data_IF_083593017155
#
_entry.id   IF_083593017155
#
_cell.length_a   1.000
_cell.length_b   1.000
_cell.length_c   1.000
_cell.angle_alpha   90.00
_cell.angle_beta   90.00
_cell.angle_gamma   90.00
#
_symmetry.space_group_name_H-M   'P 1'
#
loop_
_entity.id
_entity.type
_entity.pdbx_description
1 polymer ?
#
# COMPACT_ATOMS: atom_id res chain seq x y z
N UNK A 1 1.61 -29.66 -17.21
CA UNK A 1 1.81 -28.10 -16.56
C UNK A 1 0.63 -28.01 -15.78
N UNK A 2 1.36 -28.34 -14.53
CA UNK A 2 0.63 -27.68 -13.20
C UNK A 2 0.47 -26.78 -12.85
N UNK A 3 -1.26 -26.68 -12.67
CA UNK A 3 -1.92 -25.06 -12.15
C UNK A 3 -1.76 -25.24 -10.73
N UNK A 4 -0.60 -24.62 -10.23
CA UNK A 4 -0.66 -24.07 -8.83
C UNK A 4 -1.74 -22.78 -8.82
N UNK A 5 -2.47 -23.55 -8.15
CA UNK A 5 -3.81 -22.64 -7.68
C UNK A 5 -3.01 -21.48 -6.70
N UNK A 6 -2.39 -20.42 -7.23
CA UNK A 6 -2.09 -19.78 -6.12
C UNK A 6 -2.65 -18.32 -6.37
N UNK A 7 -3.33 -17.95 -5.04
CA UNK A 7 -3.71 -16.60 -5.33
C UNK A 7 -3.32 -15.27 -4.89
N UNK A 8 -3.27 -14.22 -5.29
CA UNK A 8 -2.40 -13.09 -4.88
C UNK A 8 -3.22 -12.33 -4.41
N UNK A 9 -3.05 -12.15 -3.39
CA UNK A 9 -3.50 -10.43 -2.34
C UNK A 9 -2.96 -9.85 -2.72
N UNK A 10 -3.27 -8.37 -3.15
CA UNK A 10 -2.80 -7.22 -2.80
C UNK A 10 -2.62 -6.61 -1.99
N UNK A 11 -2.38 -6.14 -0.59
CA UNK A 11 -2.17 -5.39 0.55
C UNK A 11 -1.75 -3.28 0.25
N UNK A 12 -2.23 -3.00 0.54
CA UNK A 12 -1.06 -1.34 1.30
C UNK A 12 -0.21 -1.24 2.23
N UNK A 13 0.63 -1.03 2.32
CA UNK A 13 1.75 -0.91 3.38
C UNK A 13 0.66 -0.30 5.24
N UNK A 14 0.89 -0.98 5.93
CA UNK A 14 0.18 -0.31 6.89
C UNK A 14 -1.13 -0.94 7.16
N UNK A 15 -1.52 -1.34 6.10
CA UNK A 15 -3.06 -2.16 6.27
C UNK A 15 -3.16 -3.52 6.96
N UNK A 16 -4.06 -3.84 7.14
CA UNK A 16 -4.47 -5.52 7.42
C UNK A 16 -4.63 -6.65 6.35
N UNK A 17 -3.80 -7.35 6.07
CA UNK A 17 -3.47 -8.62 5.19
C UNK A 17 -4.42 -9.63 5.60
N UNK A 18 -5.48 -9.72 5.07
CA UNK A 18 -6.82 -11.13 5.52
C UNK A 18 -6.18 -12.13 3.89
N UNK A 19 -5.74 -13.05 4.42
CA UNK A 19 -5.65 -14.22 3.44
C UNK A 19 -6.42 -15.40 3.56
N UNK A 20 -7.38 -15.89 2.79
CA UNK A 20 -8.31 -17.01 2.85
C UNK A 20 -7.30 -18.42 3.17
N UNK A 21 -7.66 -19.37 3.63
CA UNK A 21 -6.98 -20.93 3.80
C UNK A 21 -7.58 -21.51 2.36
N UNK A 22 -7.63 -21.76 1.04
CA UNK A 22 -7.83 -22.02 0.00
C UNK A 22 -7.31 -23.77 -0.03
N UNK A 23 -7.03 -24.00 0.81
CA UNK A 23 -6.57 -25.82 0.87
C UNK A 23 -8.28 -25.99 1.94
N UNK A 24 -8.95 -25.20 3.25
CA UNK A 24 -10.02 -25.82 3.89
C UNK A 24 -11.19 -26.12 2.63
N UNK A 25 -11.34 -26.91 2.63
CA UNK A 25 -12.31 -27.11 2.13
C UNK A 25 -13.80 -28.62 2.47
N UNK A 26 -14.62 -28.25 1.78
CA UNK A 26 -15.38 -29.47 2.40
C UNK A 26 -15.04 -30.85 2.25
N UNK A 27 -13.99 -31.37 1.93
CA UNK A 27 -13.13 -32.46 2.84
C UNK A 27 -11.81 -32.74 3.20
N UNK A 28 -11.34 -31.38 3.58
CA UNK A 28 -10.16 -30.88 4.72
C UNK A 28 -10.76 -29.91 5.54
N UNK A 29 -9.89 -30.17 7.02
CA UNK A 29 -9.92 -28.81 7.82
C UNK A 29 -8.73 -27.92 7.92
N UNK A 30 -8.31 -26.93 7.93
CA UNK A 30 -7.74 -26.38 8.58
C UNK A 30 -6.74 -26.69 9.70
N UNK A 31 -6.12 -26.76 9.59
CA UNK A 31 -4.49 -26.98 10.53
C UNK A 31 -3.77 -25.90 11.22
N UNK A 32 -3.14 -25.35 10.20
CA UNK A 32 -1.81 -24.01 10.28
C UNK A 32 -1.51 -23.69 8.92
N UNK A 33 -0.95 -22.26 9.43
CA UNK A 33 -0.02 -21.62 8.63
C UNK A 33 1.18 -21.61 8.52
N UNK A 34 1.65 -21.91 7.49
CA UNK A 34 3.09 -21.97 7.22
C UNK A 34 3.81 -20.33 6.84
N UNK A 35 4.32 -19.62 7.00
CA UNK A 35 4.97 -18.15 7.04
C UNK A 35 5.93 -17.92 6.20
N UNK A 36 6.38 -16.94 5.92
CA UNK A 36 8.01 -17.00 5.46
C UNK A 36 8.55 -16.73 6.49
N UNK A 37 10.06 -17.58 6.16
CA UNK A 37 10.90 -18.26 7.20
C UNK A 37 10.72 -19.49 7.74
N UNK A 38 9.80 -19.84 7.37
CA UNK A 38 9.19 -21.70 8.14
C UNK A 38 8.78 -21.56 9.58
N UNK A 39 8.04 -20.13 10.18
CA UNK A 39 7.60 -19.80 10.87
C UNK A 39 6.05 -20.59 10.52
N UNK A 40 5.52 -21.03 11.89
CA UNK A 40 4.42 -21.32 11.69
C UNK A 40 3.13 -20.93 13.20
N UNK A 41 1.59 -20.64 12.29
CA UNK A 41 0.73 -19.78 13.01
C UNK A 41 -0.57 -20.77 13.08
N UNK A 42 -1.12 -21.14 14.32
CA UNK A 42 -1.95 -22.15 14.71
C UNK A 42 -2.20 -22.22 16.10
N UNK A 43 -3.33 -23.16 15.89
CA UNK A 43 -4.15 -23.75 17.62
C UNK A 43 -2.40 -24.11 18.14
N UNK A 44 -2.16 -23.41 19.26
CA UNK A 44 -0.96 -23.88 20.76
C UNK A 44 0.34 -22.99 19.91
N UNK A 45 0.71 -22.09 18.79
CA UNK A 45 1.52 -21.57 18.24
C UNK A 45 0.99 -20.44 17.27
N UNK A 46 1.52 -19.15 18.09
CA UNK A 46 1.28 -17.72 17.88
C UNK A 46 2.25 -16.84 18.34
N UNK A 47 3.40 -16.98 17.62
CA UNK A 47 4.88 -15.93 18.04
C UNK A 47 4.49 -14.95 18.02
N UNK A 48 3.50 -13.82 17.47
CA UNK A 48 3.26 -12.55 17.91
C UNK A 48 1.72 -12.76 17.27
N UNK A 49 1.18 -12.70 18.78
CA UNK A 49 -0.14 -12.23 18.87
C UNK A 49 -0.86 -11.39 18.18
N UNK A 50 -0.38 -9.89 18.67
CA UNK A 50 -0.64 -8.61 17.66
C UNK A 50 -0.56 -8.77 16.59
N UNK A 51 0.67 -9.15 15.27
CA UNK A 51 0.55 -9.24 14.32
C UNK A 51 -0.61 -10.28 13.87
N UNK A 52 -0.41 -12.05 14.53
CA UNK A 52 -0.83 -12.98 13.83
C UNK A 52 -1.88 -12.93 14.15
N UNK A 53 -2.98 -13.36 13.50
CA UNK A 53 -4.33 -13.63 13.99
C UNK A 53 -5.21 -14.63 13.27
N UNK A 54 -5.71 -15.64 13.13
CA UNK A 54 -6.39 -16.61 12.41
C UNK A 54 -7.76 -16.68 13.26
N UNK A 55 -8.75 -17.34 12.12
CA UNK A 55 -9.72 -18.07 12.14
C UNK A 55 -9.62 -19.23 12.16
N UNK A 56 -10.47 -20.06 13.30
CA UNK A 56 -10.53 -21.31 13.43
C UNK A 56 -11.47 -21.82 12.60
N UNK A 57 -12.40 -21.54 12.11
CA UNK A 57 -13.94 -22.69 11.22
C UNK A 57 -13.01 -22.47 9.82
N UNK A 58 -12.63 -21.24 9.23
CA UNK A 58 -12.63 -21.08 7.77
C UNK A 58 -10.53 -20.97 7.83
N UNK A 59 -9.83 -20.85 8.58
CA UNK A 59 -8.17 -20.77 8.49
C UNK A 59 -7.85 -19.54 8.07
N UNK A 60 -8.43 -18.65 7.85
CA UNK A 60 -8.33 -16.55 7.73
C UNK A 60 -7.22 -16.48 8.52
N UNK A 61 -6.32 -16.46 7.68
CA UNK A 61 -5.25 -15.38 7.94
C UNK A 61 -5.30 -13.94 7.91
N UNK A 62 -4.98 -13.19 9.18
CA UNK A 62 -4.85 -11.55 9.37
C UNK A 62 -3.63 -11.75 9.88
N UNK A 63 -3.14 -11.00 9.05
CA UNK A 63 -1.44 -10.09 9.72
C UNK A 63 -1.85 -8.53 9.68
N UNK A 64 -1.76 -7.77 10.64
CA UNK A 64 -2.20 -6.24 11.09
C UNK A 64 -1.03 -5.69 10.65
N UNK A 65 -0.78 -4.35 10.10
CA UNK A 65 -0.06 -3.44 9.42
C UNK A 65 1.21 -3.90 8.66
N UNK A 66 0.76 -4.44 7.10
CA UNK A 66 1.77 -4.98 7.05
C UNK A 66 2.87 -4.20 6.17
N UNK A 67 3.91 -4.39 6.64
CA UNK A 67 4.96 -3.85 5.69
C UNK A 67 5.65 -4.76 5.10
N UNK A 68 6.71 -4.09 3.30
CA UNK A 68 7.39 -5.35 2.55
C UNK A 68 8.18 -6.14 3.47
N UNK A 69 7.67 -6.69 4.69
CA UNK A 69 8.63 -7.40 5.14
C UNK A 69 7.90 -8.82 5.23
N UNK A 70 6.45 -8.37 5.22
CA UNK A 70 5.59 -9.12 5.00
C UNK A 70 5.11 -9.66 3.33
N UNK A 71 6.11 -9.40 2.46
CA UNK A 71 5.49 -9.90 1.03
C UNK A 71 5.97 -10.95 1.16
N UNK A 72 5.50 -12.10 0.49
CA UNK A 72 5.73 -13.44 -0.08
C UNK A 72 4.44 -14.65 0.35
N UNK A 73 5.11 -15.75 0.16
CA UNK A 73 4.25 -16.68 0.14
C UNK A 73 4.17 -17.59 1.35
N UNK A 74 1.92 -17.08 1.59
CA UNK A 74 1.35 -18.02 3.02
C UNK A 74 1.26 -19.32 2.31
N UNK A 75 1.70 -20.37 3.02
CA UNK A 75 0.69 -21.64 2.76
C UNK A 75 -0.08 -22.24 4.01
N UNK A 76 -1.03 -22.13 3.81
CA UNK A 76 -2.10 -22.98 3.99
C UNK A 76 -2.56 -24.63 4.34
N UNK A 77 -2.50 -25.32 5.90
CA UNK A 77 -2.20 -26.63 5.40
C UNK A 77 -3.17 -27.12 6.05
N UNK A 78 -4.27 -28.10 5.58
CA UNK A 78 -5.33 -28.57 5.79
C UNK A 78 -5.17 -29.92 5.97
N UNK A 79 -6.07 -30.99 6.63
CA UNK A 79 -5.82 -32.30 7.25
C UNK A 79 -7.30 -32.83 6.60
N UNK A 80 -7.42 -34.11 6.06
CA UNK A 80 -8.95 -34.57 5.26
C UNK A 80 -9.43 -35.16 6.59
N UNK A 81 -11.00 -35.23 6.14
CA UNK A 81 -11.98 -35.42 7.56
C UNK A 81 -11.22 -37.04 7.58
N UNK A 82 -11.89 -37.77 6.36
CA UNK A 82 -11.93 -39.21 6.44
C UNK A 82 -10.66 -40.20 6.12
N UNK A 83 -9.86 -38.83 5.94
CA UNK A 83 -8.17 -39.72 5.75
C UNK A 83 -7.09 -39.17 6.63
N UNK A 84 -5.90 -39.12 5.87
CA UNK A 84 -4.91 -38.72 6.61
C UNK A 84 -4.02 -37.83 5.20
N UNK A 85 -4.71 -37.50 4.35
CA UNK A 85 -4.44 -36.96 3.20
C UNK A 85 -4.11 -35.05 4.06
N UNK A 86 -3.41 -34.71 3.01
CA UNK A 86 -2.73 -33.37 3.31
C UNK A 86 -3.21 -32.39 2.09
N UNK A 87 -3.65 -31.17 2.28
CA UNK A 87 -3.84 -30.77 1.28
C UNK A 87 -3.12 -29.27 1.74
N UNK A 88 -2.47 -28.63 0.53
CA UNK A 88 -1.60 -27.37 0.75
C UNK A 88 -1.76 -26.51 -0.50
N UNK A 89 -2.01 -25.23 0.06
CA UNK A 89 -2.67 -23.88 -0.78
C UNK A 89 -1.59 -23.29 -0.63
N UNK A 90 -1.36 -22.31 -1.41
CA UNK A 90 -0.44 -21.24 -0.99
C UNK A 90 -0.78 -19.88 -1.69
N UNK A 91 -0.77 -18.66 -1.27
CA UNK A 91 -1.62 -17.50 -1.24
C UNK A 91 -0.18 -16.93 -1.32
N UNK A 92 -0.09 -15.97 -2.36
CA UNK A 92 1.46 -14.57 -1.86
C UNK A 92 0.68 -13.36 -1.69
N UNK A 93 1.23 -12.74 -0.79
CA UNK A 93 0.64 -11.60 -0.85
C UNK A 93 2.05 -10.65 -1.05
N UNK A 94 1.16 -9.59 -2.08
CA UNK A 94 2.04 -8.27 -2.33
C UNK A 94 1.59 -7.51 -1.54
N UNK A 95 3.06 -6.56 -1.01
CA UNK A 95 2.60 -5.47 -0.37
C UNK A 95 2.84 -3.96 -1.16
N UNK A 96 2.05 -3.70 -1.54
CA UNK A 96 1.83 -1.82 -2.24
C UNK A 96 2.24 -0.93 -1.47
N UNK A 97 3.38 -0.40 -1.86
CA UNK A 97 3.01 0.96 -1.27
C UNK A 97 2.45 2.13 -1.64
N UNK A 98 1.53 2.96 -1.05
CA UNK A 98 0.52 4.16 -1.44
C UNK A 98 1.54 5.12 -2.03
N UNK A 99 1.31 4.93 -3.67
CA UNK A 99 1.94 6.11 -4.35
C UNK A 99 1.77 7.27 -4.40
N UNK A 100 0.46 8.02 -3.96
CA UNK A 100 -0.06 9.02 -3.77
C UNK A 100 0.72 9.71 -2.72
N UNK A 101 1.22 9.00 -1.28
CA UNK A 101 2.56 9.45 -0.62
C UNK A 101 3.70 9.77 -1.38
N UNK A 102 4.27 8.86 -2.13
CA UNK A 102 5.67 8.77 -2.63
C UNK A 102 5.38 10.29 -3.71
N UNK A 103 4.72 10.49 -4.12
CA UNK A 103 4.15 11.29 -5.42
C UNK A 103 4.16 12.79 -4.59
N UNK A 104 3.33 12.63 -3.66
CA UNK A 104 3.46 13.86 -2.96
C UNK A 104 4.40 14.72 -2.54
N UNK A 105 5.69 13.67 -2.24
CA UNK A 105 6.81 14.08 -1.32
C UNK A 105 7.76 13.98 -2.67
N UNK A 106 7.51 13.51 -4.11
CA UNK A 106 8.75 13.81 -4.92
C UNK A 106 9.16 15.26 -5.09
N UNK A 107 10.72 15.72 -4.92
CA UNK A 107 11.20 16.76 -4.84
C UNK A 107 10.93 17.62 -5.76
N UNK A 108 10.94 16.58 -7.61
CA UNK A 108 10.55 17.74 -8.45
C UNK A 108 9.59 18.13 -8.57
N UNK A 109 7.86 17.38 -8.08
CA UNK A 109 7.00 17.78 -8.26
C UNK A 109 7.09 18.97 -6.81
N UNK A 110 7.11 19.02 -6.07
CA UNK A 110 7.43 19.98 -5.18
C UNK A 110 8.17 21.41 -5.41
N UNK A 111 9.23 21.00 -6.22
CA UNK A 111 10.39 22.34 -6.63
C UNK A 111 9.25 23.28 -7.84
N UNK A 112 9.00 22.22 -8.86
CA UNK A 112 8.26 22.85 -10.12
C UNK A 112 7.18 23.49 -9.69
N UNK A 113 5.97 23.31 -8.53
CA UNK A 113 5.07 23.58 -7.98
C UNK A 113 5.79 25.13 -7.33
N UNK A 114 6.61 25.10 -6.65
CA UNK A 114 7.65 26.52 -5.81
C UNK A 114 7.82 27.78 -7.43
N UNK A 115 8.56 26.32 -8.08
CA UNK A 115 9.24 27.40 -9.72
C UNK A 115 7.79 28.23 -9.90
N UNK A 116 6.97 28.05 -10.17
CA UNK A 116 5.80 28.62 -11.00
C UNK A 116 5.46 29.39 -9.87
N UNK A 117 5.10 29.04 -8.53
CA UNK A 117 4.84 30.17 -7.49
C UNK A 117 5.38 31.16 -7.92
N UNK A 118 6.98 31.09 -7.83
CA UNK A 118 7.39 32.35 -7.59
C UNK A 118 7.81 33.14 -8.77
N UNK A 119 7.51 32.28 -9.69
CA UNK A 119 7.70 32.93 -11.34
C UNK A 119 6.27 33.70 -11.50
N UNK A 120 5.34 32.99 -10.89
CA UNK A 120 4.10 33.90 -11.25
C UNK A 120 3.74 35.67 -10.75
N UNK A 121 4.32 35.35 -8.80
CA UNK A 121 4.78 36.36 -8.36
C UNK A 121 5.56 37.51 -9.04
N UNK A 122 6.32 37.08 -9.25
CA UNK A 122 7.43 37.88 -10.29
C UNK A 122 7.39 38.47 -11.75
N UNK A 123 6.35 38.25 -12.44
CA UNK A 123 5.49 38.58 -13.34
C UNK A 123 4.26 39.68 -12.76
N UNK A 124 3.61 38.68 -11.91
CA UNK A 124 2.59 40.08 -11.32
C UNK A 124 3.30 41.69 -10.92
N UNK A 125 4.60 41.36 -10.41
CA UNK A 125 5.19 42.87 -9.67
C UNK A 125 5.67 43.48 -10.66
N UNK A 126 6.67 43.04 -11.89
CA UNK A 126 6.61 43.47 -12.73
C UNK A 126 6.06 44.14 -13.45
N UNK A 127 4.93 43.50 -14.09
CA UNK A 127 3.48 44.04 -14.74
C UNK A 127 2.88 45.17 -13.81
N UNK A 128 2.85 45.21 -12.46
CA UNK A 128 2.43 46.21 -11.29
C UNK A 128 3.03 47.99 -11.26
N UNK A 129 4.76 47.16 -11.68
CA UNK A 129 5.93 48.11 -11.31
C UNK A 129 5.61 49.44 -12.76
N UNK A 130 5.29 47.95 -13.95
CA UNK A 130 5.35 48.88 -15.28
C UNK A 130 3.57 49.86 -15.17
N UNK A 131 3.32 48.86 -14.66
CA UNK A 131 1.56 49.65 -15.18
C UNK A 131 1.92 51.24 -14.17
N UNK A 132 2.23 51.08 -12.95
CA UNK A 132 2.47 52.43 -11.92
C UNK A 132 3.58 53.51 -12.75
N UNK A 133 4.63 53.02 -13.24
CA UNK A 133 5.11 53.66 -13.90
C UNK A 133 4.32 54.65 -15.31
N UNK A 134 3.53 53.54 -16.10
CA UNK A 134 3.51 54.41 -17.35
C UNK A 134 1.72 55.33 -16.58
N UNK A 135 1.40 54.89 -15.34
CA UNK A 135 0.43 55.83 -15.04
C UNK A 135 1.03 57.26 -14.03
N UNK A 136 2.16 57.14 -13.69
CA UNK A 136 2.71 58.54 -13.47
C UNK A 136 2.97 59.01 -14.29
N UNK A 137 3.64 58.51 -15.40
CA UNK A 137 4.35 58.92 -16.61
C UNK A 137 3.00 60.08 -17.68
N UNK A 138 1.88 59.42 -17.49
CA UNK A 138 0.72 60.12 -17.84
C UNK A 138 -0.17 61.09 -17.31
N UNK A 139 0.22 60.85 -15.80
CA UNK A 139 -0.26 62.16 -14.86
C UNK A 139 0.29 62.79 -15.30
N UNK A 140 1.96 63.12 -15.09
CA UNK A 140 2.69 64.24 -15.06
C UNK A 140 2.61 64.65 -16.87
N UNK A 141 2.39 64.08 -17.65
CA UNK A 141 2.02 64.76 -19.07
C UNK A 141 0.77 66.05 -18.86
N UNK A 142 -0.14 65.21 -17.96
CA UNK A 142 -1.07 66.00 -18.41
C UNK A 142 -1.83 67.57 -17.42
N UNK A 143 -0.62 67.87 -16.66
CA UNK A 143 0.21 69.22 -15.56
C UNK A 143 1.11 70.12 -16.30
N UNK A 144 2.02 69.57 -17.28
CA UNK A 144 2.51 69.97 -18.15
C UNK A 144 2.71 71.30 -19.63
N UNK A 145 0.99 71.36 -19.51
CA UNK A 145 0.41 72.00 -20.97
C UNK A 145 -0.51 73.04 -20.38
#
# INVERSE_FOLDING_TARGET
MLLIRSSVQEVPVGATAVLPCLSNDDNHRFQFWQLIGDQVVGPGNLPNRDKYKFEVLTGTLYIRSVSTAEAGFYKCISKGIEGSDLSIKSVELIVKKDWDEVYENDYETNLFRGLVAVGSIVVLLVAGILAFYIYRRRKGSRFGG
#
